data_IF_738156558126
#
_entry.id   IF_738156558126
#
_cell.length_a   1.000
_cell.length_b   1.000
_cell.length_c   1.000
_cell.angle_alpha   90.00
_cell.angle_beta   90.00
_cell.angle_gamma   90.00
#
_symmetry.space_group_name_H-M   'P 1'
#
loop_
_entity.id
_entity.type
_entity.pdbx_description
1 polymer ?
#
# COMPACT_ATOMS: atom_id res chain seq x y z
N UNK A 1 13.06 -81.05 26.08
CA UNK A 1 14.66 -80.49 25.86
C UNK A 1 14.81 -79.12 26.16
N UNK A 2 15.16 -78.91 27.16
CA UNK A 2 16.46 -78.43 27.45
C UNK A 2 16.48 -76.78 27.37
N UNK A 3 15.55 -76.02 28.28
CA UNK A 3 17.05 -75.78 29.28
C UNK A 3 17.98 -74.33 29.36
N UNK A 4 18.11 -73.44 29.22
CA UNK A 4 19.17 -72.34 29.83
C UNK A 4 18.47 -70.92 29.71
N UNK A 5 18.12 -70.32 30.76
CA UNK A 5 17.89 -70.34 32.49
C UNK A 5 19.62 -68.87 32.18
N UNK A 6 19.09 -67.65 32.89
CA UNK A 6 19.98 -67.23 32.89
C UNK A 6 19.83 -65.50 33.23
N UNK A 7 18.83 -65.26 34.63
CA UNK A 7 18.66 -63.76 35.27
C UNK A 7 19.70 -63.73 36.46
N UNK A 8 20.38 -62.72 36.68
CA UNK A 8 20.14 -61.40 36.61
C UNK A 8 20.53 -60.23 36.36
N UNK A 9 20.77 -59.09 36.50
CA UNK A 9 21.51 -58.04 37.63
C UNK A 9 20.64 -56.35 37.43
N UNK A 10 20.39 -56.22 38.79
CA UNK A 10 19.13 -54.94 38.99
C UNK A 10 20.40 -54.04 38.68
N UNK A 11 19.72 -52.51 37.88
CA UNK A 11 20.21 -51.55 38.09
C UNK A 11 18.67 -50.52 37.58
N UNK A 12 18.14 -50.03 38.90
CA UNK A 12 17.25 -49.33 39.04
C UNK A 12 18.02 -47.76 38.41
N UNK A 13 18.01 -47.16 37.23
CA UNK A 13 18.09 -45.87 37.04
C UNK A 13 16.98 -45.03 37.34
N UNK A 14 16.61 -44.22 38.34
CA UNK A 14 15.88 -42.79 38.68
C UNK A 14 16.63 -42.10 37.73
N UNK A 15 16.25 -42.04 36.78
CA UNK A 15 16.61 -40.47 35.60
C UNK A 15 15.83 -38.90 36.29
N UNK A 16 15.86 -38.70 37.61
CA UNK A 16 15.46 -37.30 38.07
C UNK A 16 16.07 -36.47 36.80
N UNK A 17 14.44 -35.97 36.43
CA UNK A 17 14.60 -34.67 35.69
C UNK A 17 14.46 -33.43 37.11
N UNK A 18 16.13 -33.13 37.35
CA UNK A 18 16.92 -32.13 37.44
C UNK A 18 16.62 -30.67 36.84
N UNK A 19 15.93 -29.64 37.06
CA UNK A 19 15.28 -28.87 35.97
C UNK A 19 16.42 -27.81 35.54
N UNK A 20 16.47 -27.70 33.90
CA UNK A 20 17.20 -26.77 33.46
C UNK A 20 17.46 -25.44 34.08
N UNK A 21 17.76 -25.02 34.88
CA UNK A 21 18.56 -23.38 35.32
C UNK A 21 19.10 -23.19 34.04
N UNK A 22 18.01 -22.05 33.56
CA UNK A 22 18.48 -21.10 32.63
C UNK A 22 19.81 -20.63 33.57
N UNK A 23 21.33 -21.08 32.98
CA UNK A 23 22.88 -20.08 33.01
C UNK A 23 22.73 -18.74 32.16
N UNK A 24 22.34 -17.23 32.79
CA UNK A 24 23.01 -16.32 31.76
C UNK A 24 23.77 -16.45 31.73
N UNK A 25 24.30 -16.30 30.42
CA UNK A 25 25.89 -16.11 29.78
C UNK A 25 25.54 -14.74 30.25
N UNK A 26 26.65 -14.61 30.77
CA UNK A 26 27.50 -12.83 30.88
C UNK A 26 28.24 -12.40 30.15
N UNK A 27 27.83 -11.15 28.64
CA UNK A 27 28.49 -10.74 28.23
C UNK A 27 29.26 -9.47 28.53
N UNK A 28 30.71 -9.52 28.93
CA UNK A 28 31.09 -8.21 29.76
C UNK A 28 31.67 -7.42 28.30
N UNK A 29 30.81 -6.24 28.35
CA UNK A 29 31.17 -4.76 27.05
C UNK A 29 32.45 -3.63 27.80
N UNK A 30 33.39 -4.41 27.17
CA UNK A 30 34.13 -3.03 28.02
C UNK A 30 34.35 -2.13 26.82
N UNK A 31 33.92 -0.98 26.93
CA UNK A 31 33.81 0.64 26.05
C UNK A 31 35.05 1.19 26.69
N UNK A 32 35.98 1.45 25.60
CA UNK A 32 37.07 2.75 25.80
C UNK A 32 36.52 3.93 25.67
N UNK A 33 36.45 4.57 26.62
CA UNK A 33 36.62 6.42 26.79
C UNK A 33 37.39 7.01 26.70
N UNK A 34 37.64 7.13 25.07
CA UNK A 34 39.07 8.50 24.81
C UNK A 34 38.10 9.91 25.10
N UNK A 35 39.20 10.03 26.00
CA UNK A 35 39.47 11.77 26.68
C UNK A 35 40.83 12.12 25.81
N UNK A 36 40.17 13.02 25.23
CA UNK A 36 40.43 14.27 24.10
C UNK A 36 41.02 15.03 25.09
N UNK A 37 42.37 15.67 25.44
CA UNK A 37 43.07 16.52 26.48
C UNK A 37 43.93 17.25 25.45
N UNK A 38 43.81 18.77 25.71
CA UNK A 38 44.72 19.92 24.70
C UNK A 38 46.58 20.04 25.34
N UNK A 39 46.58 19.58 24.02
CA UNK A 39 48.63 19.79 24.07
C UNK A 39 48.80 21.31 24.52
N UNK A 40 49.66 21.55 25.23
CA UNK A 40 50.61 22.73 25.69
C UNK A 40 51.84 22.21 25.77
N UNK A 41 53.01 23.44 24.94
CA UNK A 41 54.31 23.07 24.94
C UNK A 41 55.17 23.68 25.85
N UNK A 42 55.83 23.05 26.62
CA UNK A 42 56.67 23.92 27.97
C UNK A 42 57.92 24.73 27.91
N UNK A 43 57.93 25.65 28.97
CA UNK A 43 59.39 25.84 29.07
C UNK A 43 59.42 25.95 30.11
N UNK A 44 60.77 24.76 30.95
CA UNK A 44 61.54 24.68 32.01
C UNK A 44 61.56 24.27 33.35
N UNK A 45 61.89 22.91 33.51
CA UNK A 45 62.57 21.97 34.26
C UNK A 45 62.23 22.78 35.53
N UNK A 46 61.74 21.65 36.83
CA UNK A 46 62.22 21.01 37.81
C UNK A 46 61.12 19.90 38.14
N UNK A 47 61.75 18.47 38.79
CA UNK A 47 61.89 17.41 39.54
C UNK A 47 60.68 16.64 39.28
N UNK A 48 60.58 15.43 39.50
CA UNK A 48 59.85 14.35 39.12
C UNK A 48 59.60 14.04 40.58
N UNK A 49 58.17 14.19 41.10
CA UNK A 49 57.85 13.61 42.70
C UNK A 49 56.94 12.70 41.95
N UNK A 50 57.37 10.97 41.97
CA UNK A 50 55.66 10.45 42.22
C UNK A 50 54.81 10.60 42.95
N UNK A 51 54.27 11.00 42.85
CA UNK A 51 52.83 10.67 43.47
C UNK A 51 51.82 9.50 43.63
N UNK A 52 51.96 8.66 44.62
CA UNK A 52 51.33 7.17 44.56
C UNK A 52 49.51 7.51 44.31
N UNK A 53 49.05 7.04 43.10
CA UNK A 53 47.71 7.13 43.05
C UNK A 53 47.08 5.94 43.58
N UNK A 54 46.13 6.14 44.63
CA UNK A 54 45.11 5.29 45.16
C UNK A 54 43.95 4.88 43.94
N UNK A 55 43.56 3.44 44.81
CA UNK A 55 42.79 2.58 43.07
C UNK A 55 41.43 3.15 43.41
N UNK A 56 40.86 3.74 42.84
CA UNK A 56 39.37 4.35 42.80
C UNK A 56 38.44 2.83 42.58
N UNK A 57 37.50 2.68 43.38
CA UNK A 57 36.57 1.71 43.56
C UNK A 57 35.56 1.82 42.70
N UNK A 58 35.50 1.49 41.14
CA UNK A 58 34.36 1.68 39.72
C UNK A 58 33.24 0.15 40.75
N UNK A 59 32.28 1.14 41.14
CA UNK A 59 30.93 0.23 41.63
C UNK A 59 30.26 -0.13 40.20
N UNK A 60 30.67 -1.49 39.78
CA UNK A 60 30.00 -1.91 38.43
C UNK A 60 28.39 -2.66 38.70
N UNK A 61 27.68 -1.61 38.87
CA UNK A 61 26.20 -1.75 38.65
C UNK A 61 25.66 -2.58 37.58
N UNK A 62 24.95 -4.28 38.01
CA UNK A 62 24.55 -4.77 37.05
C UNK A 62 23.21 -4.54 36.41
N UNK A 63 22.83 -4.03 35.05
CA UNK A 63 21.98 -3.69 34.70
C UNK A 63 21.50 -4.72 34.48
N UNK A 64 20.49 -5.34 35.24
CA UNK A 64 19.48 -6.54 35.08
C UNK A 64 18.43 -6.27 33.78
N UNK A 65 18.63 -6.65 32.51
CA UNK A 65 17.68 -6.75 31.84
C UNK A 65 16.48 -7.59 31.94
N UNK A 66 15.38 -7.23 32.17
CA UNK A 66 13.95 -8.01 32.29
C UNK A 66 13.86 -8.10 30.83
N UNK A 67 14.01 -9.32 30.44
CA UNK A 67 13.19 -9.96 28.71
C UNK A 67 11.77 -9.80 29.41
N UNK A 68 10.79 -8.60 29.20
CA UNK A 68 9.65 -8.53 28.92
C UNK A 68 8.88 -9.36 27.82
N UNK A 69 8.35 -10.52 28.09
CA UNK A 69 7.59 -11.42 27.39
C UNK A 69 6.44 -10.51 26.28
N UNK A 70 5.91 -10.03 25.36
CA UNK A 70 5.13 -9.59 24.87
C UNK A 70 4.10 -10.39 24.74
N UNK A 71 2.95 -10.12 25.32
CA UNK A 71 1.47 -10.59 24.63
C UNK A 71 1.47 -11.30 23.92
N UNK A 72 0.54 -12.63 23.16
CA UNK A 72 0.83 -13.01 21.78
C UNK A 72 0.08 -11.88 20.74
N UNK A 73 0.38 -12.10 19.41
CA UNK A 73 -0.43 -11.29 18.56
C UNK A 73 -1.72 -11.66 18.17
N UNK A 74 -2.92 -10.62 18.41
CA UNK A 74 -4.90 -11.13 18.13
C UNK A 74 -5.08 -11.74 19.79
N UNK A 75 -4.28 -11.29 21.07
CA UNK A 75 -4.76 -11.56 22.13
C UNK A 75 -5.51 -10.27 22.60
N UNK A 76 -6.40 -10.62 23.41
CA UNK A 76 -7.22 -9.17 23.89
C UNK A 76 -6.43 -8.13 24.92
N UNK A 77 -4.60 -8.81 25.45
CA UNK A 77 -3.58 -7.89 25.58
C UNK A 77 -2.71 -6.97 24.13
N UNK A 78 -2.87 -7.94 23.05
CA UNK A 78 -2.03 -7.40 21.95
C UNK A 78 -3.05 -7.72 20.64
N UNK A 79 -4.23 -6.64 20.69
CA UNK A 79 -5.21 -7.07 19.34
C UNK A 79 -4.21 -6.31 18.22
N UNK A 80 -4.41 -7.08 17.32
CA UNK A 80 -4.41 -6.54 15.90
C UNK A 80 -4.78 -5.21 15.40
N UNK A 81 -4.12 -4.38 15.05
CA UNK A 81 -4.51 -3.36 14.81
C UNK A 81 -5.14 -3.21 13.01
N UNK A 82 -6.47 -3.20 12.98
CA UNK A 82 -6.34 -2.76 11.28
C UNK A 82 -6.86 -1.53 11.18
N UNK A 83 -5.90 -0.73 10.45
CA UNK A 83 -5.99 0.45 10.39
C UNK A 83 -6.80 0.62 8.89
N UNK A 84 -7.56 1.68 8.65
CA UNK A 84 -8.30 1.89 7.17
C UNK A 84 -7.72 3.08 6.80
N UNK A 85 -7.18 3.92 5.84
CA UNK A 85 -6.95 5.02 4.94
C UNK A 85 -8.58 5.43 4.69
N UNK A 86 -8.55 7.23 4.46
CA UNK A 86 -9.64 7.54 4.71
C UNK A 86 -9.80 7.78 3.24
N UNK A 87 -10.51 6.30 2.72
CA UNK A 87 -10.87 6.45 0.91
C UNK A 87 -12.65 6.45 1.11
N UNK A 88 -13.01 6.66 1.78
CA UNK A 88 -14.35 7.56 1.83
C UNK A 88 -14.54 8.06 3.21
N UNK A 89 -15.95 8.90 2.71
CA UNK A 89 -16.37 9.31 4.13
C UNK A 89 -16.13 8.60 5.60
N UNK A 90 -15.89 9.17 6.58
CA UNK A 90 -15.54 8.75 7.46
C UNK A 90 -16.41 7.72 8.52
N UNK A 91 -17.63 8.13 8.52
CA UNK A 91 -19.21 7.82 9.21
C UNK A 91 -19.16 5.61 7.96
N UNK A 92 -18.93 5.96 7.03
CA UNK A 92 -19.05 4.78 5.77
C UNK A 92 -17.29 3.77 6.40
N UNK A 93 -16.35 4.49 6.49
CA UNK A 93 -15.58 3.53 6.78
C UNK A 93 -15.43 2.99 8.14
N UNK A 94 -16.23 3.57 9.25
CA UNK A 94 -16.24 2.95 10.17
C UNK A 94 -17.51 1.91 10.28
N UNK A 95 -18.47 2.24 10.01
CA UNK A 95 -19.43 1.24 9.24
C UNK A 95 -19.07 -0.13 9.06
N UNK A 96 -18.31 0.21 8.09
CA UNK A 96 -18.11 -1.46 7.03
C UNK A 96 -16.88 -2.07 7.39
N UNK A 97 -15.54 -1.05 8.00
CA UNK A 97 -14.36 -1.51 8.62
C UNK A 97 -15.41 -2.40 9.84
N UNK A 98 -15.90 -1.78 10.56
CA UNK A 98 -16.31 -2.63 11.83
C UNK A 98 -17.37 -3.87 11.57
N UNK A 99 -17.77 -3.68 10.29
CA UNK A 99 -18.45 -5.48 9.97
C UNK A 99 -17.32 -6.41 9.37
N UNK A 100 -16.20 -5.79 8.93
CA UNK A 100 -14.96 -6.03 8.36
C UNK A 100 -14.55 -6.82 9.49
N UNK A 101 -14.24 -6.28 10.82
CA UNK A 101 -13.29 -6.86 11.94
C UNK A 101 -14.22 -7.72 12.74
N UNK A 102 -15.71 -7.16 12.58
CA UNK A 102 -16.43 -8.56 13.18
C UNK A 102 -16.51 -10.26 12.82
N UNK A 103 -16.15 -10.16 11.56
CA UNK A 103 -16.30 -11.05 10.12
C UNK A 103 -14.76 -11.85 10.74
N UNK A 104 -13.76 -11.01 10.88
CA UNK A 104 -12.21 -11.25 10.78
C UNK A 104 -12.26 -12.17 11.97
N UNK A 105 -12.71 -11.81 13.30
CA UNK A 105 -12.80 -12.30 14.71
C UNK A 105 -13.45 -13.18 14.83
N UNK A 106 -14.72 -13.01 14.28
CA UNK A 106 -15.41 -14.42 13.72
C UNK A 106 -14.97 -15.94 13.10
N UNK A 107 -14.03 -15.40 12.50
CA UNK A 107 -13.25 -16.62 11.21
C UNK A 107 -12.16 -17.09 12.19
N UNK A 108 -11.01 -16.22 12.70
CA UNK A 108 -10.45 -15.91 13.17
C UNK A 108 -9.93 -16.43 14.95
N UNK A 109 -10.82 -16.31 15.19
CA UNK A 109 -10.71 -16.00 17.12
C UNK A 109 -9.59 -15.16 17.94
N UNK A 110 -9.19 -14.19 16.78
CA UNK A 110 -8.04 -13.13 17.08
C UNK A 110 -9.00 -12.16 17.76
N UNK A 111 -8.19 -11.14 18.55
CA UNK A 111 -8.83 -9.52 18.79
C UNK A 111 -8.38 -8.75 17.71
N UNK A 112 -9.19 -8.23 17.02
CA UNK A 112 -8.67 -7.15 16.15
C UNK A 112 -9.52 -5.76 16.59
N UNK A 113 -8.66 -4.62 16.53
CA UNK A 113 -8.78 -3.41 16.98
C UNK A 113 -9.00 -2.45 15.48
N UNK A 114 -10.35 -1.78 14.80
CA UNK A 114 -10.42 -1.43 13.59
C UNK A 114 -9.76 0.16 14.41
N UNK A 115 -9.00 0.76 13.56
CA UNK A 115 -8.89 2.28 13.40
C UNK A 115 -8.83 2.80 12.52
N UNK A 116 -9.64 4.07 12.23
CA UNK A 116 -10.24 4.93 11.26
C UNK A 116 -9.01 5.98 11.24
N UNK A 117 -7.44 5.90 10.52
CA UNK A 117 -6.48 7.01 9.78
C UNK A 117 -7.56 8.39 9.88
N UNK A 118 -7.20 9.68 10.41
CA UNK A 118 -7.57 10.96 9.62
C UNK A 118 -6.58 11.22 8.31
N UNK A 119 -5.72 10.65 7.96
CA UNK A 119 -4.87 10.65 6.99
C UNK A 119 -4.25 9.51 6.48
N UNK A 120 -3.84 9.85 5.48
CA UNK A 120 -3.38 8.98 4.46
C UNK A 120 -1.84 8.64 4.90
N UNK A 121 -0.83 10.17 5.46
CA UNK A 121 0.20 9.63 6.15
C UNK A 121 0.16 8.74 7.56
N UNK A 122 -0.66 9.35 8.47
CA UNK A 122 -1.25 8.87 9.58
C UNK A 122 -1.24 7.34 9.44
N UNK A 123 -2.35 6.94 8.37
CA UNK A 123 -2.17 5.35 8.10
C UNK A 123 -0.63 4.79 7.59
N UNK A 124 0.31 5.83 7.08
CA UNK A 124 1.50 4.97 6.99
C UNK A 124 2.38 4.94 8.32
N UNK A 125 2.02 6.29 9.40
CA UNK A 125 2.96 6.44 10.18
C UNK A 125 2.17 5.12 10.87
N UNK A 126 1.13 4.23 10.90
CA UNK A 126 0.72 3.67 12.31
C UNK A 126 1.41 2.66 11.83
N UNK A 127 1.41 2.13 10.69
CA UNK A 127 1.98 0.59 10.11
C UNK A 127 3.75 0.77 10.65
N UNK A 128 4.50 1.48 10.86
CA UNK A 128 5.65 1.97 10.57
C UNK A 128 6.02 1.77 12.51
N UNK A 129 5.06 2.69 13.13
CA UNK A 129 4.90 2.76 14.60
C UNK A 129 4.66 1.54 15.77
N UNK A 130 3.44 0.97 14.63
CA UNK A 130 3.75 -0.70 15.36
C UNK A 130 4.07 -1.69 14.26
N UNK A 131 4.62 -1.67 13.64
CA UNK A 131 5.22 -2.66 12.88
C UNK A 131 5.05 -4.61 13.11
N UNK A 132 4.82 -5.25 14.42
CA UNK A 132 4.55 -5.83 15.47
C UNK A 132 2.99 -6.38 15.41
N UNK A 133 2.20 -5.37 15.00
CA UNK A 133 0.68 -5.85 15.04
C UNK A 133 -0.03 -4.74 14.19
N UNK A 134 0.44 -4.34 13.51
CA UNK A 134 -0.44 -2.96 12.40
C UNK A 134 -0.77 -3.84 11.31
N UNK A 135 -1.77 -4.29 10.64
CA UNK A 135 -2.23 -4.86 9.50
C UNK A 135 -3.25 -3.41 8.70
N UNK A 136 -2.79 -2.64 7.56
CA UNK A 136 -3.48 -1.72 7.31
C UNK A 136 -3.81 -1.68 5.71
N UNK A 137 -4.91 -1.07 5.36
CA UNK A 137 -5.50 -0.83 3.76
C UNK A 137 -5.16 0.44 3.50
N UNK A 138 -4.50 0.24 2.64
CA UNK A 138 -3.55 1.46 1.72
C UNK A 138 -3.99 1.68 0.38
N UNK A 139 -3.95 2.69 -0.10
CA UNK A 139 -3.93 3.02 -1.86
C UNK A 139 -2.26 2.67 -2.31
N UNK A 140 -2.66 1.85 -3.44
CA UNK A 140 -1.46 1.43 -4.18
C UNK A 140 -0.06 2.17 -3.95
N UNK A 141 0.10 3.44 -4.04
CA UNK A 141 1.17 4.01 -4.04
C UNK A 141 1.35 4.17 -2.72
N UNK A 142 0.84 4.11 -1.72
CA UNK A 142 1.27 4.25 0.12
C UNK A 142 2.02 3.06 -0.16
N UNK A 143 1.10 1.97 -0.52
CA UNK A 143 2.07 0.44 0.16
C UNK A 143 3.47 0.29 -0.01
N UNK A 144 4.35 1.17 -1.40
CA UNK A 144 5.02 1.10 -1.88
C UNK A 144 6.01 2.17 -0.76
N UNK A 145 5.32 3.10 -0.57
CA UNK A 145 5.68 4.13 0.31
C UNK A 145 6.12 3.64 1.47
N UNK A 146 5.13 3.00 2.76
CA UNK A 146 5.25 2.19 3.47
C UNK A 146 6.54 0.83 3.68
N UNK A 147 6.54 -0.06 2.26
CA UNK A 147 7.67 -0.89 2.53
C UNK A 147 8.94 -0.07 2.24
N UNK A 148 9.35 0.97 1.36
CA UNK A 148 10.53 1.94 1.67
C UNK A 148 11.01 2.10 3.33
N UNK A 149 9.74 3.23 3.35
CA UNK A 149 9.73 3.47 4.70
C UNK A 149 10.35 2.65 6.18
N UNK A 150 9.78 1.91 6.19
CA UNK A 150 9.52 0.13 7.23
C UNK A 150 9.80 -0.93 6.80
N UNK A 151 9.84 -1.06 6.14
CA UNK A 151 9.61 -2.46 5.17
C UNK A 151 8.73 -3.28 5.21
N UNK A 152 7.75 -2.43 5.65
CA UNK A 152 6.45 -2.96 5.75
C UNK A 152 6.04 -4.34 4.57
N UNK A 153 5.28 -4.90 4.59
CA UNK A 153 5.01 -6.40 3.70
C UNK A 153 3.40 -6.57 2.54
N UNK A 154 3.24 -5.59 1.57
CA UNK A 154 2.26 -5.82 0.81
C UNK A 154 2.42 -6.82 0.48
N UNK A 155 0.96 -7.57 1.18
CA UNK A 155 0.45 -8.68 0.67
C UNK A 155 -0.82 -9.01 0.09
N UNK A 156 -1.88 -8.51 -0.21
CA UNK A 156 -2.75 -8.55 -0.79
C UNK A 156 -3.06 -7.40 -1.37
N UNK A 157 -3.73 -7.52 -2.65
CA UNK A 157 -3.94 -6.61 -3.76
C UNK A 157 -5.99 -6.75 -3.86
N UNK A 158 -6.39 -5.65 -3.73
CA UNK A 158 -8.00 -5.32 -4.42
C UNK A 158 -8.26 -5.66 -5.46
N UNK A 159 -9.28 -6.12 -6.01
CA UNK A 159 -9.43 -6.66 -7.43
C UNK A 159 -10.48 -6.35 -7.71
N UNK A 160 -10.57 -5.22 -8.94
CA UNK A 160 -12.19 -4.10 -8.95
C UNK A 160 -12.76 -4.95 -10.29
N UNK A 161 -13.89 -6.02 -10.67
CA UNK A 161 -14.00 -6.31 -11.64
C UNK A 161 -12.84 -7.58 -12.39
N UNK A 162 -12.08 -8.16 -11.37
CA UNK A 162 -11.10 -8.83 -11.78
C UNK A 162 -9.78 -8.03 -11.82
N UNK A 163 -9.74 -6.94 -12.11
CA UNK A 163 -8.39 -6.31 -12.45
C UNK A 163 -8.02 -5.73 -11.08
N UNK A 164 -6.28 -5.92 -10.56
CA UNK A 164 -6.11 -6.28 -9.34
C UNK A 164 -5.10 -4.45 -9.59
N UNK A 165 -5.41 -3.79 -10.81
CA UNK A 165 -4.41 -2.92 -10.61
C UNK A 165 -5.80 -1.44 -11.31
N UNK A 166 -5.52 -0.35 -11.12
CA UNK A 166 -5.96 0.95 -11.43
C UNK A 166 -5.20 1.58 -12.88
N UNK A 167 -5.49 2.15 -13.45
CA UNK A 167 -5.18 3.64 -14.40
C UNK A 167 -5.84 4.24 -14.73
N UNK A 168 -5.33 5.73 -15.32
CA UNK A 168 -6.30 7.23 -15.36
C UNK A 168 -5.95 6.98 -16.75
N UNK A 169 -7.26 7.57 -17.71
CA UNK A 169 -6.91 8.27 -18.62
C UNK A 169 -6.73 10.13 -19.05
N UNK A 170 -5.86 10.14 -20.00
CA UNK A 170 -6.41 11.53 -20.85
C UNK A 170 -7.22 11.62 -21.34
N UNK A 171 -8.03 12.19 -21.16
CA UNK A 171 -9.19 12.89 -22.82
C UNK A 171 -9.21 13.53 -22.77
N UNK A 172 -9.30 14.37 -24.58
CA UNK A 172 -9.73 14.85 -24.77
C UNK A 172 -10.78 14.80 -26.22
N UNK A 173 -10.84 16.28 -26.58
CA UNK A 173 -12.33 16.61 -27.38
C UNK A 173 -11.88 16.29 -28.89
N UNK A 174 -12.17 15.65 -29.82
CA UNK A 174 -11.80 14.85 -30.91
C UNK A 174 -11.62 15.89 -32.13
N UNK A 175 -12.62 17.40 -31.80
CA UNK A 175 -12.75 17.82 -32.54
C UNK A 175 -11.93 18.89 -32.51
N UNK A 176 -11.14 19.35 -31.44
CA UNK A 176 -10.19 20.17 -30.56
C UNK A 176 -8.87 20.37 -31.21
N UNK A 177 -8.75 19.57 -32.00
CA UNK A 177 -7.50 19.09 -32.96
C UNK A 177 -6.19 19.12 -31.86
N UNK A 178 -6.31 18.32 -30.91
CA UNK A 178 -5.47 17.39 -30.00
C UNK A 178 -4.72 16.24 -30.19
N UNK A 179 -3.98 15.64 -31.03
CA UNK A 179 -3.78 14.23 -31.59
C UNK A 179 -2.42 13.96 -30.58
N UNK A 180 -1.72 14.24 -30.02
CA UNK A 180 -0.44 14.06 -29.05
C UNK A 180 -0.45 15.12 -27.78
N UNK A 181 0.65 14.57 -27.14
CA UNK A 181 1.10 15.00 -25.88
C UNK A 181 1.40 16.48 -25.82
N UNK A 182 2.23 16.43 -26.61
CA UNK A 182 2.57 18.06 -27.08
C UNK A 182 1.64 19.37 -27.47
N UNK A 183 0.74 19.18 -27.91
CA UNK A 183 -0.61 19.79 -27.94
C UNK A 183 -1.39 19.90 -26.81
N UNK A 184 -1.12 19.26 -25.90
CA UNK A 184 -1.85 20.09 -24.34
C UNK A 184 -1.48 21.29 -23.67
N UNK A 185 0.33 21.53 -24.00
CA UNK A 185 0.95 22.65 -23.64
C UNK A 185 0.31 24.07 -23.66
N UNK A 186 0.02 24.74 -22.53
CA UNK A 186 -0.81 25.56 -22.33
C UNK A 186 -2.43 25.68 -22.36
N UNK A 187 -2.59 24.52 -22.48
CA UNK A 187 -4.17 23.95 -22.51
C UNK A 187 -5.08 23.60 -21.16
N UNK A 188 -5.96 24.10 -20.86
CA UNK A 188 -6.89 24.38 -19.72
C UNK A 188 -7.14 22.19 -19.61
N UNK A 189 -6.90 22.25 -18.52
CA UNK A 189 -6.91 20.83 -17.86
C UNK A 189 -7.88 20.65 -16.43
N UNK A 190 -8.68 19.85 -16.85
CA UNK A 190 -9.82 19.37 -15.92
C UNK A 190 -9.49 18.29 -15.06
N UNK A 191 -9.71 18.23 -13.90
CA UNK A 191 -9.31 17.39 -12.81
C UNK A 191 -9.98 16.88 -12.39
N UNK A 192 -10.06 15.59 -11.55
CA UNK A 192 -11.64 15.18 -10.57
C UNK A 192 -11.52 15.74 -9.36
N UNK A 193 -9.78 15.86 -8.74
CA UNK A 193 -10.18 16.68 -7.49
C UNK A 193 -8.13 16.68 -7.23
N UNK A 194 -7.82 17.49 -6.33
CA UNK A 194 -6.33 17.80 -6.14
C UNK A 194 -5.75 16.76 -5.36
N UNK A 195 -6.36 15.89 -4.99
CA UNK A 195 -5.82 14.57 -4.04
C UNK A 195 -5.52 13.52 -4.98
N UNK A 196 -6.50 13.18 -6.03
CA UNK A 196 -6.14 12.07 -6.50
C UNK A 196 -5.00 12.10 -7.33
N UNK A 197 -4.40 11.09 -6.84
CA UNK A 197 -2.81 10.33 -7.04
C UNK A 197 -2.76 9.86 -8.63
N UNK A 198 -3.49 8.78 -9.32
CA UNK A 198 -3.65 8.69 -10.35
C UNK A 198 -4.26 9.95 -11.37
N UNK A 199 -4.98 10.76 -11.05
CA UNK A 199 -6.01 11.51 -12.07
C UNK A 199 -5.21 12.62 -12.23
N UNK A 200 -4.14 13.34 -11.05
CA UNK A 200 -3.85 14.61 -11.10
C UNK A 200 -2.51 14.24 -10.75
N UNK A 201 -1.68 13.58 -9.58
CA UNK A 201 -0.41 13.97 -9.50
C UNK A 201 0.52 12.82 -10.47
N UNK A 202 -0.23 11.67 -10.46
CA UNK A 202 0.68 11.48 -12.08
C UNK A 202 0.69 12.30 -12.98
N UNK A 203 -0.58 12.29 -13.55
CA UNK A 203 -0.35 13.13 -15.04
C UNK A 203 0.33 14.63 -14.66
N UNK A 204 0.79 15.61 -13.60
CA UNK A 204 1.47 16.35 -13.56
C UNK A 204 2.95 16.60 -13.63
N UNK A 205 3.29 15.08 -12.77
CA UNK A 205 4.71 14.76 -12.84
C UNK A 205 4.79 14.43 -14.49
N UNK A 206 3.82 13.45 -15.06
CA UNK A 206 4.35 13.07 -16.50
C UNK A 206 4.07 13.55 -17.23
N UNK A 207 3.47 14.57 -17.65
CA UNK A 207 3.54 15.85 -18.47
C UNK A 207 4.67 16.92 -17.72
N UNK A 208 4.99 17.11 -17.01
CA UNK A 208 6.01 18.28 -16.49
C UNK A 208 7.78 17.02 -17.08
N UNK A 209 7.73 15.89 -16.85
CA UNK A 209 8.88 15.02 -17.57
C UNK A 209 8.97 15.07 -18.84
N UNK A 210 7.63 15.42 -19.50
CA UNK A 210 7.38 15.38 -21.12
C UNK A 210 7.59 16.99 -21.71
N UNK A 211 8.24 17.79 -20.19
CA UNK A 211 8.36 19.23 -20.40
C UNK A 211 6.96 20.68 -21.33
N UNK A 212 5.70 19.26 -21.18
CA UNK A 212 4.93 19.77 -21.17
C UNK A 212 4.32 20.45 -19.87
N UNK A 213 3.60 22.14 -19.99
CA UNK A 213 3.00 22.85 -19.07
C UNK A 213 1.78 22.82 -19.04
N UNK A 214 0.55 22.52 -19.02
CA UNK A 214 -0.56 22.97 -18.97
C UNK A 214 -1.05 24.11 -18.50
N UNK A 215 -1.92 24.75 -19.39
CA UNK A 215 -3.00 26.23 -19.05
C UNK A 215 -3.22 26.25 -17.38
N UNK A 216 -4.30 26.34 -17.55
CA UNK A 216 -5.25 26.24 -16.26
C UNK A 216 -6.15 25.37 -15.63
N UNK A 217 -5.91 24.95 -14.58
CA UNK A 217 -5.99 23.59 -13.98
C UNK A 217 -7.55 24.27 -13.34
N UNK A 218 -8.47 22.86 -13.46
CA UNK A 218 -10.12 23.48 -12.72
C UNK A 218 -10.02 21.98 -11.92
N UNK A 219 -10.85 22.32 -11.06
CA UNK A 219 -11.11 20.76 -9.84
C UNK A 219 -12.53 20.96 -10.25
N UNK A 220 -13.00 19.48 -10.71
CA UNK A 220 -14.71 19.07 -11.41
C UNK A 220 -15.16 18.61 -10.37
N UNK A 221 -14.56 17.96 -9.03
CA UNK A 221 -15.58 18.02 -8.16
C UNK A 221 -15.74 15.84 -8.29
N UNK A 222 -14.94 15.45 -9.32
CA UNK A 222 -15.49 14.20 -9.17
C UNK A 222 -14.91 13.53 -10.73
N UNK A 223 -14.81 12.37 -10.83
CA UNK A 223 -14.28 11.60 -12.23
C UNK A 223 -15.47 12.01 -13.29
N UNK A 224 -17.17 11.88 -13.05
CA UNK A 224 -17.82 12.33 -13.77
C UNK A 224 -17.81 13.13 -14.60
N UNK A 225 -17.49 14.08 -13.47
CA UNK A 225 -17.84 16.09 -14.46
C UNK A 225 -16.09 16.58 -14.85
N UNK A 226 -15.55 15.69 -14.47
CA UNK A 226 -13.60 16.30 -15.49
C UNK A 226 -14.12 15.78 -16.71
N UNK A 227 -14.97 14.31 -16.72
CA UNK A 227 -15.35 13.94 -18.24
C UNK A 227 -16.21 14.84 -18.58
N UNK A 228 -17.31 15.15 -18.66
CA UNK A 228 -18.59 16.61 -18.59
C UNK A 228 -17.80 17.00 -19.13
N UNK A 229 -16.53 18.05 -18.34
CA UNK A 229 -16.42 19.00 -18.25
C UNK A 229 -15.28 19.02 -19.98
N UNK A 230 -14.86 17.89 -20.26
CA UNK A 230 -14.36 17.91 -21.57
C UNK A 230 -15.54 17.74 -22.57
N UNK A 231 -16.39 17.15 -22.42
CA UNK A 231 -17.38 17.17 -23.78
C UNK A 231 -18.04 18.42 -23.92
N UNK A 232 -18.81 18.99 -22.78
CA UNK A 232 -19.18 20.45 -22.98
C UNK A 232 -17.87 21.69 -23.03
N UNK A 233 -16.81 20.91 -23.44
CA UNK A 233 -15.67 22.01 -24.32
C UNK A 233 -15.82 23.22 -23.02
N UNK A 234 -15.62 22.72 -21.73
CA UNK A 234 -15.35 23.96 -20.43
C UNK A 234 -13.86 23.94 -19.83
N UNK A 235 -13.37 22.85 -20.47
CA UNK A 235 -11.90 22.53 -20.40
C UNK A 235 -11.29 21.68 -21.71
N UNK A 236 -10.40 21.45 -22.11
CA UNK A 236 -9.82 20.90 -23.09
C UNK A 236 -9.07 19.92 -22.91
N UNK A 237 -9.04 19.43 -22.04
CA UNK A 237 -8.31 18.14 -21.85
C UNK A 237 -8.79 17.78 -20.08
N UNK A 238 -8.89 16.64 -20.08
CA UNK A 238 -9.57 16.42 -18.72
C UNK A 238 -8.60 14.47 -17.90
N UNK A 239 -8.75 14.37 -16.52
CA UNK A 239 -7.74 12.94 -16.29
C UNK A 239 -8.79 12.39 -15.94
N UNK A 240 -9.08 11.01 -16.11
CA UNK A 240 -10.25 10.31 -15.68
C UNK A 240 -10.12 9.10 -14.99
N UNK A 241 -10.86 8.09 -14.26
CA UNK A 241 -10.19 6.62 -14.50
C UNK A 241 -10.53 5.99 -15.27
N UNK A 242 -10.03 4.52 -15.85
CA UNK A 242 -9.97 4.21 -16.61
C UNK A 242 -9.76 2.43 -16.20
N UNK A 243 -10.93 1.93 -16.51
CA UNK A 243 -10.54 0.56 -16.47
C UNK A 243 -10.46 -0.48 -18.27
N UNK A 244 -9.96 -1.48 -18.15
CA UNK A 244 -9.82 -2.12 -19.57
C UNK A 244 -11.41 -2.42 -19.56
N UNK A 245 -11.39 -2.12 -21.36
CA UNK A 245 -12.68 -2.58 -21.71
C UNK A 245 -12.62 -4.36 -21.28
N UNK A 246 -13.78 -5.00 -21.13
CA UNK A 246 -14.16 -6.31 -21.82
C UNK A 246 -13.78 -6.81 -22.76
N UNK A 247 -13.26 -7.62 -23.66
CA UNK A 247 -13.33 -7.78 -25.05
C UNK A 247 -14.13 -9.06 -25.18
N UNK A 248 -14.27 -9.64 -26.54
CA UNK A 248 -15.48 -10.23 -27.21
C UNK A 248 -14.83 -11.61 -26.82
N UNK A 249 -16.02 -12.51 -26.06
CA UNK A 249 -16.04 -14.03 -24.97
C UNK A 249 -14.53 -13.81 -23.82
N UNK A 250 -14.73 -12.80 -23.15
CA UNK A 250 -14.09 -12.33 -22.13
C UNK A 250 -12.76 -12.35 -22.13
N UNK A 251 -12.07 -12.13 -23.24
CA UNK A 251 -10.83 -12.36 -23.50
C UNK A 251 -9.99 -11.24 -22.61
N UNK A 252 -8.54 -11.51 -22.26
CA UNK A 252 -8.08 -10.35 -21.35
C UNK A 252 -7.48 -9.16 -22.17
N UNK A 253 -7.88 -8.15 -22.30
CA UNK A 253 -7.19 -7.23 -22.61
C UNK A 253 -5.69 -6.45 -22.13
N UNK A 254 -4.67 -6.88 -23.37
CA UNK A 254 -3.32 -6.18 -22.94
C UNK A 254 -3.10 -4.41 -22.90
N UNK A 255 -2.54 -4.44 -21.14
CA UNK A 255 -2.17 -2.81 -21.15
C UNK A 255 -0.53 -2.77 -21.82
N UNK A 256 -0.56 -1.71 -22.49
CA UNK A 256 0.19 -1.25 -23.44
C UNK A 256 0.16 -1.72 -24.77
N UNK A 257 -0.25 -2.82 -25.36
CA UNK A 257 -0.69 -3.55 -26.66
C UNK A 257 -1.92 -2.94 -27.32
N UNK A 258 -3.10 -3.13 -26.23
CA UNK A 258 -4.23 -3.69 -27.39
C UNK A 258 -4.31 -2.06 -27.00
N UNK A 259 -5.28 -1.36 -28.02
CA UNK A 259 -6.18 0.19 -27.71
C UNK A 259 -7.16 0.56 -27.12
N UNK A 260 -7.02 1.33 -25.70
CA UNK A 260 -8.16 1.59 -24.65
C UNK A 260 -9.03 1.84 -25.31
N UNK A 261 -9.33 2.21 -26.82
CA UNK A 261 -10.60 2.20 -27.64
C UNK A 261 -10.85 1.18 -28.41
N UNK A 262 -10.08 0.05 -28.30
CA UNK A 262 -9.96 -1.06 -29.28
C UNK A 262 -11.41 -1.07 -30.19
N UNK A 263 -12.59 -1.47 -29.41
CA UNK A 263 -14.02 -1.17 -30.11
C UNK A 263 -14.78 -0.26 -31.12
N UNK A 264 -14.12 0.45 -31.49
CA UNK A 264 -13.93 1.39 -31.74
C UNK A 264 -13.58 1.34 -33.71
N UNK A 265 -12.97 -0.17 -33.97
CA UNK A 265 -12.62 -0.81 -35.29
C UNK A 265 -13.59 -1.06 -35.79
N UNK A 266 -14.66 -1.58 -34.66
CA UNK A 266 -16.32 -1.99 -35.46
C UNK A 266 -17.25 -1.18 -35.67
N UNK A 267 -17.03 0.17 -35.95
CA UNK A 267 -17.80 1.46 -36.41
C UNK A 267 -18.77 1.57 -36.16
N UNK A 268 -19.01 0.88 -34.82
CA UNK A 268 -20.15 1.23 -33.91
C UNK A 268 -20.32 1.97 -32.86
N UNK A 269 -21.59 2.56 -32.13
CA UNK A 269 -21.52 3.11 -31.20
C UNK A 269 -21.96 2.50 -29.87
N UNK A 270 -21.26 2.75 -28.87
CA UNK A 270 -22.22 2.46 -27.43
C UNK A 270 -23.77 2.32 -27.33
N UNK A 271 -23.75 1.16 -26.51
CA UNK A 271 -25.23 1.82 -26.37
C UNK A 271 -25.61 1.41 -24.82
N UNK A 272 -26.33 1.24 -24.14
CA UNK A 272 -26.91 1.41 -22.69
C UNK A 272 -27.59 -0.16 -22.76
N UNK A 273 -26.80 -1.12 -22.04
CA UNK A 273 -27.76 -2.40 -21.85
C UNK A 273 -28.49 -2.39 -20.40
N UNK A 274 -29.70 -2.76 -20.35
CA UNK A 274 -30.69 -3.06 -20.02
C UNK A 274 -30.28 -3.39 -18.32
N UNK A 275 -29.03 -3.57 -18.26
CA UNK A 275 -28.46 -4.61 -16.50
C UNK A 275 -27.71 -2.74 -16.43
N UNK A 276 -27.68 -2.00 -17.13
CA UNK A 276 -26.62 -0.74 -16.63
C UNK A 276 -25.17 -0.64 -17.15
N UNK A 277 -24.74 -2.01 -18.00
CA UNK A 277 -23.76 -1.47 -18.89
C UNK A 277 -23.54 -0.93 -19.95
N UNK A 278 -22.47 -0.20 -20.35
CA UNK A 278 -21.94 0.30 -22.00
C UNK A 278 -21.48 -0.77 -22.35
N UNK A 279 -22.01 -1.40 -23.75
CA UNK A 279 -21.82 -2.27 -24.42
C UNK A 279 -21.65 -1.53 -26.38
N UNK A 280 -20.82 -2.08 -26.90
CA UNK A 280 -20.67 -2.34 -28.08
C UNK A 280 -20.89 -3.54 -28.78
N UNK A 281 -21.88 -3.77 -30.11
CA UNK A 281 -22.13 -4.82 -30.61
C UNK A 281 -23.23 -5.60 -29.89
N UNK A 282 -22.59 -6.02 -28.69
CA UNK A 282 -23.49 -7.28 -27.62
C UNK A 282 -22.38 -7.27 -26.47
N UNK A 283 -23.05 -8.00 -25.09
CA UNK A 283 -22.19 -8.20 -24.27
C UNK A 283 -21.32 -8.98 -24.33
N UNK A 284 -19.86 -8.63 -23.39
CA UNK A 284 -18.54 -9.05 -23.57
C UNK A 284 -18.72 -10.67 -23.82
N UNK A 285 -19.34 -11.51 -22.93
CA UNK A 285 -19.84 -12.87 -22.77
C UNK A 285 -19.99 -12.95 -24.55
N UNK A 286 -20.77 -12.64 -25.20
CA UNK A 286 -21.94 -12.64 -26.48
C UNK A 286 -20.79 -12.12 -27.64
N UNK A 287 -19.77 -11.66 -27.22
CA UNK A 287 -19.20 -11.62 -28.54
C UNK A 287 -18.96 -10.22 -28.63
N UNK A 288 -19.62 -9.24 -27.97
CA UNK A 288 -19.62 -7.92 -28.10
C UNK A 288 -17.96 -7.60 -26.71
N UNK A 289 -18.57 -5.88 -26.80
CA UNK A 289 -17.12 -5.17 -25.63
C UNK A 289 -18.48 -4.96 -24.60
N UNK A 290 -17.71 -4.46 -23.57
CA UNK A 290 -17.97 -3.68 -22.34
C UNK A 290 -16.92 -2.91 -22.05
N UNK A 291 -17.69 -1.31 -21.79
CA UNK A 291 -16.95 -0.27 -22.11
C UNK A 291 -16.56 -0.13 -20.52
N UNK A 292 -15.90 0.42 -19.52
CA UNK A 292 -15.89 0.50 -18.11
C UNK A 292 -15.10 1.53 -17.60
N UNK A 293 -14.47 2.81 -18.59
CA UNK A 293 -13.96 3.78 -18.36
C UNK A 293 -14.67 4.78 -17.77
N UNK A 294 -14.62 5.91 -17.06
CA UNK A 294 -15.43 6.71 -16.40
C UNK A 294 -16.38 7.53 -17.56
N UNK A 295 -16.58 7.49 -18.67
CA UNK A 295 -17.18 7.90 -19.86
C UNK A 295 -18.58 6.68 -19.37
N UNK A 296 -18.74 5.60 -18.97
CA UNK A 296 -19.55 5.08 -19.24
C UNK A 296 -20.65 5.33 -17.87
N UNK A 297 -19.96 6.28 -16.96
CA UNK A 297 -20.81 6.60 -16.13
C UNK A 297 -21.85 7.42 -15.72
N UNK A 298 -21.28 8.52 -17.09
CA UNK A 298 -21.93 9.68 -17.67
C UNK A 298 -22.86 9.78 -18.60
N UNK A 299 -22.86 8.06 -19.46
CA UNK A 299 -23.49 7.56 -20.65
C UNK A 299 -24.95 8.15 -20.81
N UNK A 300 -25.87 7.57 -19.38
CA UNK A 300 -27.11 8.02 -19.32
C UNK A 300 -27.27 9.37 -19.78
N UNK A 301 -26.71 10.33 -19.23
CA UNK A 301 -26.85 12.08 -19.45
C UNK A 301 -26.39 12.34 -20.45
N UNK A 302 -25.07 11.96 -21.17
CA UNK A 302 -24.88 12.73 -22.72
C UNK A 302 -23.97 11.06 -23.43
N UNK A 303 -25.78 11.17 -24.31
CA UNK A 303 -25.11 9.30 -24.88
C UNK A 303 -24.12 9.40 -26.39
N UNK A 304 -23.70 10.26 -26.77
CA UNK A 304 -22.56 11.01 -27.68
C UNK A 304 -21.59 11.04 -27.37
N UNK A 305 -21.67 10.98 -25.31
CA UNK A 305 -19.92 11.46 -24.92
C UNK A 305 -18.54 10.57 -25.90
N UNK A 306 -19.07 9.44 -26.40
CA UNK A 306 -17.60 8.59 -26.76
C UNK A 306 -17.50 8.94 -28.72
N UNK A 307 -18.32 9.62 -28.87
CA UNK A 307 -18.25 10.25 -30.46
C UNK A 307 -17.75 11.65 -30.55
N UNK A 308 -17.66 12.27 -29.35
CA UNK A 308 -16.62 13.51 -28.97
C UNK A 308 -15.71 13.33 -28.20
N UNK A 309 -15.50 12.57 -27.50
CA UNK A 309 -14.31 12.48 -26.91
C UNK A 309 -13.12 10.99 -27.42
N UNK A 310 -11.94 11.03 -27.17
CA UNK A 310 -11.36 10.15 -27.03
C UNK A 310 -9.78 10.26 -25.99
N UNK A 311 -9.36 9.20 -25.94
CA UNK A 311 -8.36 8.76 -25.11
C UNK A 311 -7.44 9.19 -26.16
N UNK A 312 -6.51 10.13 -25.11
CA UNK A 312 -5.02 10.31 -25.71
C UNK A 312 -4.17 9.30 -25.14
N UNK A 313 -3.70 9.39 -24.09
CA UNK A 313 -2.94 8.36 -23.48
C UNK A 313 -3.83 7.73 -22.10
N UNK A 314 -2.87 6.81 -21.41
CA UNK A 314 -3.22 5.92 -20.56
C UNK A 314 -2.16 6.52 -19.34
N UNK A 315 -2.28 6.71 -17.51
CA UNK A 315 -1.31 6.68 -16.83
C UNK A 315 -0.74 5.29 -16.92
N UNK A 316 0.41 4.76 -16.27
CA UNK A 316 0.83 3.55 -15.51
C UNK A 316 0.14 3.04 -14.79
N UNK A 317 0.17 1.86 -14.62
CA UNK A 317 -0.89 1.03 -13.91
C UNK A 317 -0.27 0.94 -12.25
N UNK A 318 -1.22 1.57 -11.68
CA UNK A 318 -1.03 1.05 -9.77
C UNK A 318 -1.70 0.29 -9.29
N UNK A 319 -1.46 -0.64 -8.21
CA UNK A 319 -1.79 -1.59 -7.63
C UNK A 319 -2.96 -0.79 -7.08
N UNK A 320 -4.45 -1.63 -6.95
CA UNK A 320 -5.65 -1.04 -6.04
C UNK A 320 -5.08 -0.81 -4.40
N UNK A 321 -6.06 -0.73 -4.01
CA UNK A 321 -6.25 -0.72 -2.71
C UNK A 321 -5.51 -2.06 -1.95
N UNK A 322 -4.22 -1.97 -1.26
CA UNK A 322 -2.75 -3.07 -0.64
C UNK A 322 -3.94 -3.32 0.45
N UNK A 323 -3.67 -4.44 1.00
CA UNK A 323 -3.25 -5.12 2.32
C UNK A 323 -1.76 -4.96 2.58
N UNK A 324 -1.42 -4.00 3.47
CA UNK A 324 0.35 -3.87 3.75
C UNK A 324 -0.25 -4.88 5.35
N UNK A 325 0.90 -5.69 5.45
CA UNK A 325 1.35 -6.30 7.19
C UNK A 325 2.47 -5.17 7.71
N UNK A 326 2.43 -4.85 9.10
CA UNK A 326 3.49 -4.49 9.31
C UNK A 326 5.02 -5.55 9.65
N UNK A 327 6.03 -4.93 9.30
CA UNK A 327 7.43 -5.16 8.82
C UNK A 327 7.70 -6.62 9.95
N UNK A 328 7.54 -6.90 11.46
CA UNK A 328 7.36 -7.85 12.23
C UNK A 328 6.20 -9.14 12.70
N UNK A 329 4.89 -8.86 11.49
CA UNK A 329 3.95 -9.78 11.38
C UNK A 329 4.94 -11.23 10.71
N UNK A 330 4.50 -12.32 11.42
CA UNK A 330 4.60 -13.42 10.44
C UNK A 330 3.75 -13.50 9.48
N UNK A 331 4.35 -13.86 8.53
CA UNK A 331 3.45 -13.78 6.93
C UNK A 331 2.80 -15.15 7.03
N UNK A 332 2.72 -16.20 8.31
CA UNK A 332 2.20 -17.03 7.75
C UNK A 332 0.52 -16.81 8.59
N UNK A 333 0.94 -15.55 10.13
CA UNK A 333 -0.57 -14.87 10.86
C UNK A 333 -1.19 -14.17 9.19
N UNK A 334 0.01 -13.74 8.80
CA UNK A 334 -1.10 -12.35 7.33
C UNK A 334 -1.90 -13.36 6.46
N UNK A 335 -1.03 -14.24 6.25
CA UNK A 335 -2.05 -15.36 5.22
C UNK A 335 -3.20 -16.13 5.91
N UNK A 336 -3.82 -16.02 7.43
CA UNK A 336 -4.92 -16.74 7.57
C UNK A 336 -6.26 -15.27 8.23
N UNK A 337 -5.39 -13.50 8.11
CA UNK A 337 -6.20 -12.79 8.69
C UNK A 337 -6.80 -12.04 7.05
#
# INVERSE_FOLDING_TARGET
MSRRTLVPIFILSILLFTGCTNQAEVIEVTREIVSEVPVTVDVEVTRVVAAAVEPETVEVTRIVTELVELPPLGSEERPIQLVISPLLEEQITSFRGQTLVDDLMAATGLAIELVVAESFAETVAAVCDRPDQTIAILPGPLSVLAREQCDAQPEFVAAKNGVPWTASMLLVRGDQGIFELEDLNGRTWGIPSEESWESYLYFQAFLAEQGITPGEITVENGQSNAVLAVYNNEVEFATASFLPPLLPLLAEWQYGVDDPEIWRSLGLLPIRHPIGFVIVLARAEDGGYQIRDARAAVFDVERDIFSFTTILTLSGRFPNETIVFGSEIPLGTARNV
#
